data_IF_902725944950
#
_entry.id   IF_902725944950
#
_cell.length_a   1.000
_cell.length_b   1.000
_cell.length_c   1.000
_cell.angle_alpha   90.00
_cell.angle_beta   90.00
_cell.angle_gamma   90.00
#
_symmetry.space_group_name_H-M   'P 1'
#
loop_
_entity.id
_entity.type
_entity.pdbx_description
1 polymer ?
#
# COMPACT_ATOMS: atom_id res chain seq x y z
N UNK A 1 -14.43 -8.22 -12.65
CA UNK A 1 -15.29 -7.79 -12.69
C UNK A 1 -16.48 -8.48 -12.66
N UNK A 2 -17.69 -8.23 -11.98
CA UNK A 2 -18.40 -8.88 -11.61
C UNK A 2 -19.75 -8.38 -11.84
N UNK A 3 -20.44 -9.33 -13.11
CA UNK A 3 -21.39 -8.58 -13.35
C UNK A 3 -23.36 -9.32 -12.86
N UNK A 4 -24.15 -8.47 -12.74
CA UNK A 4 -25.14 -9.34 -11.96
C UNK A 4 -26.38 -8.92 -12.75
N UNK A 5 -26.80 -9.36 -13.26
CA UNK A 5 -27.84 -8.82 -14.12
C UNK A 5 -29.76 -9.94 -13.51
N UNK A 6 -30.38 -8.62 -13.24
CA UNK A 6 -31.65 -9.05 -12.47
C UNK A 6 -32.82 -9.00 -13.51
N UNK A 7 -33.73 -10.36 -14.18
CA UNK A 7 -33.90 -10.18 -15.01
C UNK A 7 -35.32 -8.89 -14.83
N UNK A 8 -36.32 -9.12 -13.93
CA UNK A 8 -37.10 -8.34 -13.44
C UNK A 8 -37.27 -6.83 -13.16
N UNK A 9 -35.88 -6.49 -13.19
CA UNK A 9 -35.63 -5.31 -12.30
C UNK A 9 -34.29 -4.23 -13.63
N UNK A 10 -33.94 -5.05 -14.52
CA UNK A 10 -32.78 -4.94 -15.25
C UNK A 10 -31.65 -3.78 -14.32
N UNK A 11 -31.76 -4.20 -13.15
CA UNK A 11 -30.45 -4.22 -12.77
C UNK A 11 -29.01 -4.28 -13.07
N UNK A 12 -28.21 -3.87 -13.08
CA UNK A 12 -26.78 -4.44 -13.55
C UNK A 12 -25.98 -3.65 -12.52
N UNK A 13 -25.24 -4.37 -11.51
CA UNK A 13 -23.88 -4.20 -10.79
C UNK A 13 -22.88 -4.50 -11.38
N UNK A 14 -21.94 -3.81 -11.77
CA UNK A 14 -20.87 -3.76 -12.26
C UNK A 14 -19.73 -3.51 -11.26
N UNK A 15 -18.99 -4.56 -10.90
CA UNK A 15 -17.52 -4.44 -10.17
C UNK A 15 -16.77 -4.62 -10.79
N UNK A 16 -15.32 -3.47 -11.12
CA UNK A 16 -14.67 -3.38 -11.38
C UNK A 16 -13.36 -3.80 -10.99
N UNK A 17 -12.64 -5.12 -11.16
CA UNK A 17 -11.46 -5.29 -10.67
C UNK A 17 -10.37 -3.99 -11.11
N UNK A 18 -9.30 -3.97 -9.72
CA UNK A 18 -8.59 -2.69 -10.00
C UNK A 18 -7.10 -3.28 -9.37
N UNK A 19 -6.23 -3.09 -10.56
CA UNK A 19 -4.79 -3.66 -10.44
C UNK A 19 -4.22 -2.51 -9.14
N UNK A 20 -3.53 -3.05 -7.97
CA UNK A 20 -3.17 -1.73 -7.20
C UNK A 20 -1.29 -1.91 -7.02
N UNK A 21 -1.36 -3.21 -7.18
CA UNK A 21 0.42 -3.11 -6.73
C UNK A 21 1.01 -4.40 -7.96
N UNK A 22 2.23 -4.26 -7.69
CA UNK A 22 2.90 -5.32 -8.15
C UNK A 22 3.67 -6.49 -7.61
N UNK A 23 3.84 -7.43 -7.20
CA UNK A 23 4.33 -8.37 -6.48
C UNK A 23 5.31 -9.23 -7.45
N UNK A 24 6.86 -9.47 -6.70
CA UNK A 24 7.53 -10.51 -7.72
C UNK A 24 7.77 -11.40 -6.57
N UNK A 25 7.26 -13.02 -7.20
CA UNK A 25 7.39 -14.53 -6.72
C UNK A 25 8.51 -15.13 -7.81
N UNK A 26 9.32 -15.44 -7.26
CA UNK A 26 10.08 -16.69 -7.98
C UNK A 26 10.37 -16.01 -9.45
N UNK A 27 10.91 -14.37 -9.41
CA UNK A 27 11.27 -13.93 -10.43
C UNK A 27 10.43 -13.65 -11.55
N UNK A 28 9.12 -13.78 -11.19
CA UNK A 28 7.87 -13.52 -12.01
C UNK A 28 6.80 -12.24 -11.50
N UNK A 29 7.08 -11.18 -12.21
CA UNK A 29 6.08 -10.46 -11.33
C UNK A 29 4.46 -10.56 -11.60
N UNK A 30 3.71 -10.30 -10.68
CA UNK A 30 2.28 -10.90 -10.65
C UNK A 30 1.47 -9.12 -10.39
N UNK A 31 0.53 -8.48 -10.72
CA UNK A 31 -0.33 -7.76 -10.43
C UNK A 31 -1.13 -8.10 -9.45
N UNK A 32 -1.33 -7.36 -8.06
CA UNK A 32 -2.05 -7.69 -6.97
C UNK A 32 -3.34 -7.11 -7.70
N UNK A 33 -4.43 -7.89 -7.36
CA UNK A 33 -5.56 -7.20 -7.90
C UNK A 33 -6.68 -7.27 -6.70
N UNK A 34 -7.93 -5.72 -6.84
CA UNK A 34 -8.29 -5.92 -5.79
C UNK A 34 -9.81 -7.43 -5.29
N UNK A 35 -9.64 -7.91 -6.31
CA UNK A 35 -10.60 -9.62 -6.23
C UNK A 35 -9.44 -10.38 -5.57
N UNK A 36 -8.52 -10.31 -4.88
CA UNK A 36 -7.52 -10.84 -3.92
C UNK A 36 -6.50 -11.72 -5.53
N UNK A 37 -6.60 -11.47 -6.22
CA UNK A 37 -6.07 -12.13 -7.51
C UNK A 37 -4.54 -12.29 -7.80
N UNK A 38 -3.70 -12.87 -8.38
CA UNK A 38 -2.69 -12.46 -8.65
C UNK A 38 -2.62 -12.93 -10.12
N UNK A 39 -2.31 -11.87 -10.80
CA UNK A 39 -2.02 -11.93 -12.12
C UNK A 39 -0.30 -11.70 -12.79
N UNK A 40 -0.03 -12.70 -13.64
CA UNK A 40 1.10 -12.86 -14.07
C UNK A 40 1.29 -11.24 -15.04
N UNK A 41 2.61 -10.75 -15.56
CA UNK A 41 2.47 -10.20 -16.14
C UNK A 41 4.09 -9.93 -16.83
N UNK A 42 4.12 -9.89 -18.02
CA UNK A 42 5.64 -9.53 -18.72
C UNK A 42 5.35 -8.34 -19.36
N UNK A 43 6.71 -7.44 -19.59
CA UNK A 43 7.39 -6.39 -20.02
C UNK A 43 5.90 -5.11 -19.69
N UNK A 44 6.33 -4.63 -18.85
CA UNK A 44 4.82 -3.66 -18.88
C UNK A 44 5.66 -2.28 -18.15
N UNK A 45 4.67 -1.16 -18.57
CA UNK A 45 5.16 -0.25 -18.20
C UNK A 45 4.11 0.61 -16.71
N UNK A 46 3.60 0.07 -15.99
CA UNK A 46 2.52 0.02 -14.86
C UNK A 46 3.24 1.08 -13.82
N UNK A 47 2.56 2.15 -13.55
CA UNK A 47 3.10 2.70 -12.59
C UNK A 47 2.58 2.53 -11.78
N UNK A 48 2.21 1.19 -10.60
CA UNK A 48 2.00 0.79 -9.39
C UNK A 48 3.08 0.12 -8.26
N UNK A 49 2.95 0.69 -7.13
CA UNK A 49 4.08 0.17 -6.60
C UNK A 49 4.48 -1.24 -6.06
N UNK A 50 5.35 -0.92 -6.21
CA UNK A 50 6.13 -2.48 -5.86
C UNK A 50 6.24 -3.17 -4.41
N UNK A 51 5.72 -4.43 -4.69
CA UNK A 51 5.72 -4.89 -2.85
C UNK A 51 6.90 -5.88 -2.53
N UNK A 52 7.48 -5.56 -1.65
CA UNK A 52 8.86 -6.81 -1.53
C UNK A 52 8.55 -7.53 -0.17
N UNK A 53 8.93 -8.54 -0.05
CA UNK A 53 8.73 -9.88 0.86
C UNK A 53 7.85 -10.94 0.48
N UNK A 54 7.52 -11.49 1.50
CA UNK A 54 6.62 -12.61 1.25
C UNK A 54 5.22 -12.52 1.54
N UNK A 55 4.57 -11.92 0.86
CA UNK A 55 3.13 -11.38 1.43
C UNK A 55 1.89 -12.37 1.20
N UNK A 56 1.58 -12.24 2.07
CA UNK A 56 -0.09 -12.61 1.79
C UNK A 56 -1.30 -11.64 0.83
N UNK A 57 -1.80 -11.78 0.54
CA UNK A 57 -2.90 -10.85 -0.43
C UNK A 57 -3.77 -10.01 0.36
N UNK A 58 -3.97 -11.03 1.67
CA UNK A 58 -5.31 -10.30 2.71
C UNK A 58 -4.71 -9.56 3.34
N UNK A 59 -3.19 -9.76 4.00
CA UNK A 59 -2.50 -8.53 4.35
C UNK A 59 -2.24 -7.23 3.86
N UNK A 60 -1.96 -7.57 2.71
CA UNK A 60 -1.84 -6.31 1.84
C UNK A 60 -3.25 -5.70 1.68
N UNK A 61 -3.53 -6.35 1.36
CA UNK A 61 -5.51 -5.70 1.44
C UNK A 61 -5.84 -4.82 2.70
N UNK A 62 -5.36 -5.30 3.81
CA UNK A 62 -6.03 -5.18 5.00
C UNK A 62 -4.85 -3.56 5.24
N UNK A 63 -4.00 -3.48 4.86
CA UNK A 63 -3.41 -2.25 5.24
C UNK A 63 -3.61 -0.99 3.76
N UNK A 64 -3.93 -1.72 2.92
CA UNK A 64 -4.65 -0.58 1.97
C UNK A 64 -5.63 -0.05 1.94
N UNK A 65 -6.47 -0.57 3.08
CA UNK A 65 -7.81 -0.22 3.34
C UNK A 65 -7.73 0.86 4.57
N UNK A 66 -6.50 0.58 5.40
CA UNK A 66 -6.11 1.46 6.21
C UNK A 66 -5.77 2.98 5.64
N UNK A 67 -4.82 2.62 4.97
CA UNK A 67 -4.13 3.89 3.94
C UNK A 67 -5.17 4.98 3.14
N UNK A 68 -6.34 3.79 2.58
CA UNK A 68 -7.31 4.61 1.92
C UNK A 68 -8.17 5.33 2.38
N UNK A 69 -8.12 4.42 3.99
CA UNK A 69 -9.59 5.47 4.90
C UNK A 69 -8.62 6.26 5.30
N UNK A 70 -7.57 6.13 5.87
CA UNK A 70 -6.43 7.45 5.85
C UNK A 70 -6.44 8.69 5.20
N UNK A 71 -5.74 10.17 5.86
CA UNK A 71 -5.61 11.31 4.59
C UNK A 71 -4.46 10.97 3.94
N UNK A 72 -3.31 9.95 4.06
CA UNK A 72 -2.42 9.20 3.13
C UNK A 72 -2.68 9.04 2.22
N UNK A 73 -2.37 9.27 1.27
CA UNK A 73 -2.70 8.86 -0.68
C UNK A 73 -1.66 8.00 -1.01
N UNK A 74 -2.46 6.54 -1.39
CA UNK A 74 -2.18 5.44 -1.95
C UNK A 74 -0.81 5.78 -3.05
N UNK A 75 -1.21 6.72 -3.60
CA UNK A 75 -0.90 6.35 -5.27
C UNK A 75 0.42 7.60 -4.55
N UNK A 76 1.07 8.63 -3.89
CA UNK A 76 2.51 8.91 -3.49
C UNK A 76 3.67 7.30 -2.61
N UNK A 77 2.98 6.50 -3.08
CA UNK A 77 3.85 5.12 -2.59
C UNK A 77 4.69 4.77 -3.86
N UNK A 78 5.48 4.53 -3.87
CA UNK A 78 6.89 4.02 -4.76
C UNK A 78 7.05 2.43 -4.61
N UNK A 79 7.33 2.15 -3.50
CA UNK A 79 7.96 0.70 -3.50
C UNK A 79 7.32 0.51 -1.52
N UNK A 80 6.67 -0.86 -1.18
CA UNK A 80 6.15 -1.29 -0.16
C UNK A 80 7.20 -2.49 0.47
N UNK A 81 7.68 -2.48 1.36
CA UNK A 81 8.25 -3.36 1.81
C UNK A 81 7.66 -3.80 3.18
N UNK A 82 7.06 -5.50 3.25
CA UNK A 82 6.41 -6.21 4.18
C UNK A 82 7.77 -7.03 5.13
N UNK A 83 6.84 -7.15 6.43
CA UNK A 83 7.50 -8.15 6.86
C UNK A 83 6.57 -8.98 7.77
N UNK A 84 7.56 -10.33 7.96
CA UNK A 84 6.64 -11.07 9.10
C UNK A 84 5.84 -10.48 10.28
N UNK A 85 6.84 -9.38 10.78
CA UNK A 85 6.26 -9.21 11.93
C UNK A 85 4.80 -8.23 11.79
N UNK A 86 4.18 -8.37 10.74
CA UNK A 86 3.24 -7.62 10.55
C UNK A 86 3.46 -5.93 10.11
N UNK A 87 4.32 -5.63 9.59
CA UNK A 87 4.93 -4.07 9.37
C UNK A 87 5.18 -3.72 8.15
N UNK A 88 4.87 -2.97 7.48
CA UNK A 88 5.02 -2.48 6.49
C UNK A 88 5.94 -1.26 6.28
N UNK A 89 7.10 -1.38 5.36
CA UNK A 89 7.92 0.06 5.42
C UNK A 89 7.22 0.64 3.85
N UNK A 90 7.25 1.97 4.04
CA UNK A 90 6.83 2.70 2.63
C UNK A 90 7.87 3.18 2.33
N UNK A 91 8.09 3.55 1.15
CA UNK A 91 8.83 4.42 0.80
C UNK A 91 8.35 5.32 -0.83
N UNK A 92 8.01 6.32 -0.01
CA UNK A 92 7.46 7.20 -1.43
C UNK A 92 7.89 7.53 -2.55
N UNK A 93 7.37 8.49 -3.34
CA UNK A 93 7.88 8.78 -4.95
C UNK A 93 8.97 10.08 -4.54
N UNK A 94 8.94 10.81 -3.85
CA UNK A 94 10.04 11.72 -2.76
C UNK A 94 11.21 11.25 -2.64
N UNK A 95 10.91 9.82 -2.32
CA UNK A 95 12.12 8.63 -1.61
C UNK A 95 12.50 8.38 -0.16
N UNK A 96 11.21 9.38 -0.05
CA UNK A 96 11.04 9.36 1.98
C UNK A 96 11.07 7.73 2.36
N UNK A 97 12.12 6.82 3.39
CA UNK A 97 11.64 5.97 3.79
C UNK A 97 10.52 6.18 5.15
N UNK A 98 9.49 5.84 5.37
CA UNK A 98 9.28 5.42 6.13
C UNK A 98 9.00 4.38 7.14
N UNK A 99 9.49 4.26 8.07
CA UNK A 99 9.57 2.77 8.64
C UNK A 99 8.28 2.83 10.00
N UNK A 100 7.22 2.12 9.65
CA UNK A 100 5.98 1.95 10.37
C UNK A 100 6.35 0.73 11.56
N UNK A 101 5.34 1.08 12.42
CA UNK A 101 4.85 0.56 13.30
C UNK A 101 4.21 -0.70 13.14
N UNK A 102 4.05 -1.59 13.49
CA UNK A 102 4.16 -3.07 13.61
C UNK A 102 2.25 -3.15 13.81
N UNK A 103 1.46 -3.82 13.16
CA UNK A 103 -0.15 -3.49 13.30
C UNK A 103 -0.75 -2.19 13.43
N UNK A 104 -0.26 -1.72 12.13
CA UNK A 104 -1.11 -0.21 11.89
C UNK A 104 -2.42 0.06 12.21
N UNK A 105 -2.47 0.92 13.27
CA UNK A 105 -4.06 1.11 12.65
C UNK A 105 -4.40 3.06 11.84
N UNK A 106 -5.38 3.18 12.18
CA UNK A 106 -6.01 4.32 11.15
C UNK A 106 -5.57 5.30 11.75
N UNK A 107 -5.72 5.42 13.15
CA UNK A 107 -5.16 6.22 14.28
C UNK A 107 -3.38 6.52 14.02
N UNK A 108 -2.79 5.65 13.87
CA UNK A 108 -1.74 5.63 13.57
C UNK A 108 -1.21 6.44 12.39
N UNK A 109 -1.77 5.88 11.66
CA UNK A 109 -2.16 6.19 10.65
C UNK A 109 -1.66 7.78 10.23
N UNK A 110 -2.72 8.45 10.60
CA UNK A 110 -3.15 9.68 10.36
C UNK A 110 -2.36 10.39 11.58
N UNK A 111 -1.85 9.96 12.96
CA UNK A 111 -0.48 10.74 13.37
C UNK A 111 0.32 10.74 12.45
N UNK A 112 1.10 9.39 11.48
CA UNK A 112 2.11 9.63 10.87
C UNK A 112 2.12 10.52 9.93
N UNK A 113 1.13 10.85 8.85
CA UNK A 113 0.68 11.63 8.17
C UNK A 113 0.55 13.01 8.97
N UNK A 114 0.16 13.36 9.36
CA UNK A 114 0.03 15.01 10.19
C UNK A 114 1.68 15.12 10.76
N UNK A 115 2.62 14.44 10.89
CA UNK A 115 4.11 14.63 11.46
C UNK A 115 4.91 14.81 10.04
N UNK A 116 4.37 14.34 9.10
CA UNK A 116 4.81 14.13 7.63
C UNK A 116 4.74 15.61 7.19
N UNK A 117 3.34 15.92 7.07
CA UNK A 117 2.48 17.25 6.40
C UNK A 117 3.07 18.23 7.46
N UNK A 118 3.77 18.55 8.38
CA UNK A 118 3.96 19.49 9.84
C UNK A 118 5.49 19.63 9.18
N UNK A 119 6.16 19.25 9.06
CA UNK A 119 7.50 19.07 9.46
C UNK A 119 8.17 19.41 7.53
N UNK A 120 8.84 19.83 6.70
CA UNK A 120 9.15 19.89 5.85
C UNK A 120 10.44 18.86 6.08
N UNK A 121 10.43 17.83 5.68
CA UNK A 121 11.03 16.49 5.79
C UNK A 121 11.93 16.50 4.43
N UNK A 122 12.15 17.95 3.03
CA UNK A 122 12.69 17.38 2.32
C UNK A 122 14.18 16.97 2.31
N UNK A 123 15.18 17.26 3.03
CA UNK A 123 16.15 16.89 3.28
C UNK A 123 16.47 15.51 3.86
N UNK A 124 15.22 15.16 4.38
CA UNK A 124 15.24 13.34 5.39
C UNK A 124 14.85 12.47 4.18
N UNK A 125 15.63 11.55 4.63
CA UNK A 125 15.38 10.00 3.80
C UNK A 125 14.62 9.04 5.09
N UNK A 126 14.68 8.81 6.36
CA UNK A 126 14.34 8.24 6.89
C UNK A 126 13.57 8.59 7.82
N UNK A 127 12.24 8.15 7.99
CA UNK A 127 11.68 8.69 9.50
C UNK A 127 11.15 7.28 10.47
N UNK A 128 11.39 7.12 11.16
CA UNK A 128 11.13 5.72 11.73
C UNK A 128 10.38 6.08 13.25
N UNK A 129 9.10 5.06 13.15
CA UNK A 129 7.71 4.85 13.40
C UNK A 129 7.65 4.12 13.92
N UNK A 130 8.51 2.87 14.57
CA UNK A 130 8.54 1.44 15.13
C UNK A 130 8.41 1.74 16.66
N UNK A 131 8.63 2.55 17.28
CA UNK A 131 8.61 2.97 18.53
C UNK A 131 7.40 3.56 19.20
N UNK A 132 6.82 3.58 20.25
CA UNK A 132 5.84 4.26 20.62
C UNK A 132 5.68 5.60 20.86
N UNK A 133 5.63 6.42 20.08
CA UNK A 133 5.66 7.81 20.09
C UNK A 133 7.08 8.04 20.29
N UNK A 134 8.06 7.69 19.26
CA UNK A 134 9.46 8.03 19.39
C UNK A 134 9.30 8.06 17.96
N UNK A 135 10.21 9.16 17.32
CA UNK A 135 10.38 9.35 15.95
C UNK A 135 11.95 9.57 15.80
N UNK A 136 12.32 8.71 15.17
CA UNK A 136 13.79 8.75 14.49
C UNK A 136 14.28 9.54 13.49
N UNK A 137 14.74 10.45 12.81
CA UNK A 137 15.07 11.15 11.96
C UNK A 137 16.42 10.96 11.71
N UNK A 138 16.86 10.56 9.75
CA UNK A 138 18.23 10.09 9.73
C UNK A 138 18.16 10.91 8.55
N UNK A 139 19.10 11.50 8.00
CA UNK A 139 19.00 12.35 6.78
C UNK A 139 20.00 11.37 6.23
#
# INVERSE_FOLDING_TARGET
NIVKIYPSTLNIEIEKTKFLAITKKNNIDYLVASNRNLIEIKDHNLELPYIFGDIDVNNFLSFKEIIDISNFEFNEIKNLYYFKSNRWDIVTKDGLLLKMPSNLTLKKMNFIFEIIKKDNFSDLKIIDFRQNNMMVINE
#
